data_IF_757826080243
#
_entry.id   IF_757826080243
#
_cell.length_a   1.000
_cell.length_b   1.000
_cell.length_c   1.000
_cell.angle_alpha   90.00
_cell.angle_beta   90.00
_cell.angle_gamma   90.00
#
_symmetry.space_group_name_H-M   'P 1'
#
loop_
_entity.id
_entity.type
_entity.pdbx_description
1 polymer ?
#
# COMPACT_ATOMS: atom_id res chain seq x y z
N UNK A 1 14.89 -41.79 38.53
CA UNK A 1 15.24 -40.68 38.45
C UNK A 1 14.42 -40.14 37.32
N UNK A 2 13.04 -40.65 36.99
CA UNK A 2 12.29 -40.24 35.55
C UNK A 2 10.97 -40.59 36.09
N UNK A 3 10.63 -39.89 37.50
CA UNK A 3 9.08 -40.09 37.86
C UNK A 3 8.57 -38.84 38.83
N UNK A 4 9.12 -38.05 38.77
CA UNK A 4 8.89 -36.70 39.74
C UNK A 4 8.45 -35.77 39.48
N UNK A 5 8.87 -35.14 37.93
CA UNK A 5 8.13 -34.21 37.40
C UNK A 5 7.33 -34.13 36.83
N UNK A 6 5.80 -34.86 37.65
CA UNK A 6 4.39 -34.98 37.07
C UNK A 6 3.21 -34.53 38.05
N UNK A 7 3.67 -33.75 39.05
CA UNK A 7 2.43 -33.79 40.37
C UNK A 7 2.35 -32.36 40.89
N UNK A 8 2.86 -31.37 39.76
CA UNK A 8 2.92 -29.72 40.30
C UNK A 8 2.20 -29.47 39.31
N UNK A 9 1.21 -29.09 38.39
CA UNK A 9 -0.15 -27.89 38.15
C UNK A 9 -1.43 -28.56 37.74
N UNK A 10 -1.86 -29.30 38.90
CA UNK A 10 -3.21 -29.74 38.17
C UNK A 10 -4.36 -29.03 39.95
N UNK A 11 -4.31 -27.77 39.31
CA UNK A 11 -4.57 -26.76 40.48
C UNK A 11 -5.47 -25.69 39.67
N UNK A 12 -5.90 -25.37 38.63
CA UNK A 12 -6.85 -23.96 38.18
C UNK A 12 -7.53 -24.24 37.19
N UNK A 13 -8.55 -26.24 37.59
CA UNK A 13 -9.63 -26.44 36.89
C UNK A 13 -10.65 -25.88 37.81
N UNK A 14 -11.66 -25.00 37.44
CA UNK A 14 -13.15 -25.24 38.00
C UNK A 14 -13.18 -23.13 38.19
N UNK A 15 -13.51 -22.42 37.73
CA UNK A 15 -14.04 -20.85 37.78
C UNK A 15 -14.37 -20.93 36.16
N UNK A 16 -15.51 -20.05 35.68
CA UNK A 16 -15.65 -19.51 34.27
C UNK A 16 -15.79 -20.29 33.65
N UNK A 17 -16.96 -21.08 33.36
CA UNK A 17 -17.60 -21.78 32.39
C UNK A 17 -18.59 -20.53 31.34
N UNK A 18 -17.73 -19.81 30.57
CA UNK A 18 -19.09 -18.74 29.92
C UNK A 18 -18.75 -19.25 28.16
N UNK A 19 -19.18 -19.19 27.44
CA UNK A 19 -18.95 -19.30 25.77
C UNK A 19 -18.65 -17.92 25.11
N UNK A 20 -17.62 -17.72 25.79
CA UNK A 20 -17.10 -16.24 24.76
C UNK A 20 -17.35 -16.75 23.53
N UNK A 21 -18.45 -16.90 22.37
CA UNK A 21 -17.21 -16.80 20.99
C UNK A 21 -16.65 -15.50 21.15
N UNK A 22 -15.49 -15.34 20.45
CA UNK A 22 -14.46 -14.61 19.88
C UNK A 22 -15.45 -14.28 18.52
N UNK A 23 -16.40 -13.38 18.84
CA UNK A 23 -17.09 -12.35 17.70
C UNK A 23 -15.88 -11.23 16.67
N UNK A 24 -15.20 -11.86 16.32
CA UNK A 24 -14.30 -10.89 15.34
C UNK A 24 -15.46 -10.22 15.42
N UNK A 25 -14.95 -8.57 15.47
CA UNK A 25 -15.77 -7.25 15.17
C UNK A 25 -16.23 -7.68 13.91
N UNK A 26 -17.26 -8.05 13.59
CA UNK A 26 -18.06 -7.68 12.34
C UNK A 26 -18.03 -6.30 12.21
N UNK A 27 -17.44 -5.39 11.58
CA UNK A 27 -17.62 -4.43 11.59
C UNK A 27 -19.22 -4.16 10.82
N UNK A 28 -19.91 -3.85 11.26
CA UNK A 28 -21.59 -4.17 10.55
C UNK A 28 -21.51 -2.46 10.12
N UNK A 29 -20.54 -2.28 8.89
CA UNK A 29 -20.83 -0.65 8.34
C UNK A 29 -22.58 -0.53 8.72
N UNK A 30 -23.24 0.27 9.06
CA UNK A 30 -24.19 1.16 9.61
C UNK A 30 -23.86 2.39 8.89
N UNK A 31 -24.03 1.85 7.34
CA UNK A 31 -24.06 3.61 6.13
C UNK A 31 -24.76 4.44 6.86
N UNK A 32 -24.40 5.33 7.88
CA UNK A 32 -24.69 6.59 8.30
C UNK A 32 -24.75 7.74 6.77
N UNK A 33 -25.56 8.28 6.15
CA UNK A 33 -25.88 8.80 5.20
C UNK A 33 -25.20 10.05 5.66
N UNK A 34 -23.51 9.86 6.08
CA UNK A 34 -22.81 11.20 5.73
C UNK A 34 -22.74 11.58 4.99
N UNK A 35 -23.12 13.35 4.41
CA UNK A 35 -22.55 13.35 3.51
C UNK A 35 -20.87 13.40 2.75
N UNK A 36 -21.23 12.61 1.90
CA UNK A 36 -19.73 11.78 0.98
C UNK A 36 -18.64 13.26 0.80
N UNK A 37 -18.03 13.17 1.78
CA UNK A 37 -16.58 13.92 1.59
C UNK A 37 -16.07 13.90 0.26
N UNK A 38 -16.55 15.31 -0.59
CA UNK A 38 -16.02 14.76 -1.92
C UNK A 38 -14.43 15.91 -1.83
N UNK A 39 -13.48 14.51 -2.01
CA UNK A 39 -12.38 15.52 -1.68
C UNK A 39 -12.37 16.56 -3.54
N UNK A 40 -13.06 17.51 -3.06
CA UNK A 40 -12.39 18.79 -4.35
C UNK A 40 -11.04 19.30 -3.13
N UNK A 41 -10.15 18.33 -3.84
CA UNK A 41 -8.79 18.68 -4.15
C UNK A 41 -8.71 20.17 -5.30
N UNK A 42 -8.38 21.05 -4.36
CA UNK A 42 -7.97 22.61 -4.94
C UNK A 42 -7.02 21.98 -5.60
N UNK A 43 -7.07 21.15 -7.21
CA UNK A 43 -5.78 20.61 -7.79
C UNK A 43 -4.64 20.68 -7.74
N UNK A 44 -4.68 19.70 -6.84
CA UNK A 44 -3.28 18.97 -6.63
C UNK A 44 -3.20 18.20 -5.61
N UNK A 45 -3.89 18.10 -4.28
CA UNK A 45 -3.22 17.89 -2.94
C UNK A 45 -4.53 16.61 -3.08
N UNK A 46 -4.04 15.18 -2.84
CA UNK A 46 -4.62 14.28 -2.31
C UNK A 46 -4.10 13.56 -1.32
N UNK A 47 -4.82 13.28 -0.07
CA UNK A 47 -4.55 12.91 0.92
C UNK A 47 -5.34 11.95 1.95
N UNK A 48 -4.90 11.09 2.72
CA UNK A 48 -5.24 9.95 3.49
C UNK A 48 -6.06 10.53 4.24
N UNK A 49 -5.45 11.76 5.02
CA UNK A 49 -6.46 12.57 6.15
C UNK A 49 -7.81 13.37 5.43
N UNK A 50 -7.63 13.21 4.14
CA UNK A 50 -9.36 13.66 3.96
C UNK A 50 -10.70 13.09 4.08
N UNK A 51 -10.11 12.09 4.50
CA UNK A 51 -11.12 10.77 5.11
C UNK A 51 -10.99 10.58 6.14
N UNK A 52 -11.79 10.77 7.29
CA UNK A 52 -11.56 10.08 9.00
C UNK A 52 -11.56 8.62 9.17
N UNK A 53 -12.39 7.49 8.44
CA UNK A 53 -12.24 6.51 8.14
C UNK A 53 -10.73 5.62 7.89
N UNK A 54 -10.39 6.67 6.73
CA UNK A 54 -9.20 5.97 6.15
C UNK A 54 -7.84 6.56 7.31
N UNK A 55 -7.98 7.78 7.52
CA UNK A 55 -7.37 8.22 8.77
C UNK A 55 -7.08 7.28 9.93
N UNK A 56 -8.37 7.09 10.14
CA UNK A 56 -8.12 6.13 11.32
C UNK A 56 -7.49 4.79 11.47
N UNK A 57 -7.50 4.13 10.05
CA UNK A 57 -6.86 3.28 9.47
C UNK A 57 -5.58 3.07 9.96
N UNK A 58 -4.97 3.97 8.58
CA UNK A 58 -3.52 4.20 8.46
C UNK A 58 -3.05 4.43 9.91
N UNK A 59 -3.63 5.12 11.05
CA UNK A 59 -3.16 5.20 12.39
C UNK A 59 -3.16 3.84 12.82
N UNK A 60 -3.84 3.31 12.69
CA UNK A 60 -4.13 1.59 13.43
C UNK A 60 -2.42 0.98 12.88
N UNK A 61 -2.45 0.90 12.01
CA UNK A 61 -1.40 0.81 10.51
C UNK A 61 -0.35 1.39 11.46
N UNK A 62 0.12 2.89 11.73
CA UNK A 62 1.34 3.66 12.57
C UNK A 62 1.27 2.63 13.88
N UNK A 63 0.30 2.23 13.59
CA UNK A 63 0.31 1.99 15.28
C UNK A 63 1.03 0.58 15.78
N UNK A 64 0.99 -0.41 14.30
CA UNK A 64 1.12 -1.86 14.37
C UNK A 64 0.33 -2.89 13.50
N UNK A 65 -0.99 -2.11 13.57
CA UNK A 65 -1.62 -3.16 13.15
C UNK A 65 -1.82 -2.73 11.65
N UNK A 66 -0.49 -3.95 11.49
CA UNK A 66 -0.44 -3.92 9.88
C UNK A 66 -0.23 -5.05 9.06
N UNK A 67 -1.36 -5.72 9.31
CA UNK A 67 -1.84 -6.91 8.88
C UNK A 67 -0.82 -7.92 8.34
N UNK A 68 0.14 -8.30 9.51
CA UNK A 68 1.48 -9.48 9.41
C UNK A 68 0.96 -10.60 10.51
N UNK A 69 1.53 -11.19 9.88
CA UNK A 69 1.43 -13.00 10.71
C UNK A 69 2.57 -13.56 10.37
N UNK A 70 2.52 -14.54 11.88
CA UNK A 70 3.79 -14.81 12.01
C UNK A 70 4.03 -16.60 11.19
N UNK A 71 2.74 -17.02 11.12
CA UNK A 71 2.26 -18.52 10.64
C UNK A 71 0.95 -17.92 9.70
N UNK A 72 0.54 -18.93 9.10
CA UNK A 72 -0.33 -19.19 7.64
C UNK A 72 -1.57 -20.39 8.11
N UNK A 73 -1.89 -20.99 9.58
CA UNK A 73 -2.03 -21.51 10.05
C UNK A 73 -3.07 -20.67 11.25
N UNK A 74 -2.80 -20.53 11.79
CA UNK A 74 -3.07 -20.03 13.33
C UNK A 74 -3.04 -18.47 13.11
N UNK A 75 -2.62 -17.91 12.29
CA UNK A 75 -2.37 -17.00 11.84
C UNK A 75 -1.71 -15.33 13.38
N UNK A 76 -1.06 -16.03 14.02
CA UNK A 76 -0.59 -15.68 14.90
C UNK A 76 -0.10 -13.58 14.49
N UNK A 77 0.01 -12.75 15.51
CA UNK A 77 0.27 -11.76 15.58
C UNK A 77 1.81 -11.82 15.98
N UNK A 78 3.02 -10.91 15.36
CA UNK A 78 3.66 -10.24 16.29
C UNK A 78 3.94 -10.14 17.18
N UNK A 79 5.11 -10.48 18.24
CA UNK A 79 4.63 -10.19 20.03
C UNK A 79 4.77 -9.07 20.20
N UNK A 80 5.62 -7.65 19.17
CA UNK A 80 5.91 -6.78 19.74
C UNK A 80 5.17 -6.04 18.02
N UNK A 81 4.32 -4.69 18.63
CA UNK A 81 4.00 -4.03 17.44
C UNK A 81 4.68 -3.65 16.35
N UNK A 82 4.45 -4.04 15.17
CA UNK A 82 5.30 -3.32 13.36
C UNK A 82 4.80 -2.56 13.61
N UNK A 83 4.87 -1.54 14.17
CA UNK A 83 4.48 -0.05 14.49
C UNK A 83 5.39 1.12 13.57
N UNK A 84 5.15 2.41 13.16
CA UNK A 84 6.19 3.00 12.76
C UNK A 84 7.14 3.72 13.85
N UNK A 85 8.52 3.69 13.00
CA UNK A 85 10.05 3.50 13.75
C UNK A 85 10.53 2.24 14.22
N UNK A 86 9.76 0.92 14.28
CA UNK A 86 10.20 0.47 14.98
C UNK A 86 11.20 -0.26 13.16
N UNK A 87 11.41 -1.72 13.64
CA UNK A 87 12.03 -2.78 12.49
C UNK A 87 11.81 -4.00 12.38
N UNK A 88 11.44 -4.35 11.55
CA UNK A 88 10.97 -5.38 10.53
C UNK A 88 11.92 -6.32 10.71
N UNK A 89 12.15 -7.31 11.62
CA UNK A 89 12.98 -9.06 11.43
C UNK A 89 13.20 -8.97 9.71
N UNK A 90 14.11 -8.93 8.66
CA UNK A 90 14.67 -9.14 7.84
C UNK A 90 14.71 -10.01 7.12
N UNK A 91 14.81 -11.20 7.95
CA UNK A 91 15.36 -12.37 8.00
C UNK A 91 13.35 -13.52 8.42
N UNK A 92 13.10 -12.83 8.97
CA UNK A 92 11.76 -13.54 8.76
C UNK A 92 10.72 -12.94 8.08
N UNK A 93 9.76 -14.71 7.70
CA UNK A 93 8.94 -14.51 6.88
C UNK A 93 7.69 -14.13 7.53
N UNK A 94 6.78 -13.24 6.59
CA UNK A 94 5.42 -12.83 7.27
C UNK A 94 5.07 -13.73 6.38
N UNK A 95 3.09 -13.23 7.12
CA UNK A 95 2.27 -13.92 6.26
C UNK A 95 1.10 -12.79 6.38
N UNK A 96 0.41 -12.89 5.00
CA UNK A 96 -0.82 -11.83 4.93
C UNK A 96 -1.99 -12.88 4.70
N UNK A 97 -3.20 -12.55 4.98
CA UNK A 97 -4.39 -12.84 4.66
C UNK A 97 -5.71 -11.85 4.08
N UNK A 98 -6.51 -12.35 3.23
CA UNK A 98 -7.97 -11.59 3.15
C UNK A 98 -8.82 -12.34 3.86
N UNK A 99 -9.86 -11.72 4.15
CA UNK A 99 -11.51 -11.90 4.48
C UNK A 99 -12.05 -13.23 3.69
N UNK A 100 -11.33 -13.36 2.50
CA UNK A 100 -11.83 -14.30 1.29
C UNK A 100 -11.22 -14.96 1.18
N UNK A 101 -9.91 -15.40 2.41
CA UNK A 101 -8.97 -16.42 2.18
C UNK A 101 -8.23 -16.27 1.52
N UNK A 102 -8.06 -15.34 0.81
CA UNK A 102 -6.56 -15.20 -0.11
C UNK A 102 -5.37 -15.05 0.49
N UNK A 103 -4.31 -15.50 0.66
CA UNK A 103 -3.44 -15.50 1.53
C UNK A 103 -1.86 -15.47 0.85
N UNK A 104 -0.90 -14.64 1.14
CA UNK A 104 0.49 -14.13 0.58
C UNK A 104 1.51 -14.69 1.96
N UNK A 105 3.06 -14.41 1.53
CA UNK A 105 4.25 -14.73 2.49
C UNK A 105 5.20 -13.78 1.43
N UNK A 106 6.06 -13.22 1.95
CA UNK A 106 7.31 -12.59 1.87
C UNK A 106 8.14 -12.34 3.14
N UNK A 107 9.07 -11.20 2.95
CA UNK A 107 9.77 -10.59 3.99
C UNK A 107 10.09 -8.78 3.20
N UNK A 108 10.48 -8.46 4.12
CA UNK A 108 10.80 -6.54 3.89
C UNK A 108 9.94 -6.14 3.55
N UNK A 109 10.08 -4.98 2.50
CA UNK A 109 9.44 -3.76 2.10
C UNK A 109 7.60 -4.77 1.18
N UNK A 110 8.51 -5.90 0.65
CA UNK A 110 7.30 -6.84 -0.20
C UNK A 110 5.85 -6.58 1.05
N UNK A 111 6.85 -7.24 1.62
CA UNK A 111 5.38 -8.32 3.00
C UNK A 111 4.54 -6.90 3.69
N UNK A 112 5.35 -6.08 3.82
CA UNK A 112 5.02 -5.01 4.80
C UNK A 112 3.83 -4.19 3.66
N UNK A 113 3.85 -3.52 3.06
CA UNK A 113 3.15 -2.89 1.74
C UNK A 113 2.01 -4.16 1.30
N UNK A 114 2.01 -5.53 1.19
CA UNK A 114 0.97 -6.42 1.28
C UNK A 114 -0.05 -6.45 2.28
N UNK A 115 0.70 -6.38 3.58
CA UNK A 115 0.26 -6.29 5.11
C UNK A 115 -1.03 -5.03 4.85
N UNK A 116 -0.34 -3.92 4.62
CA UNK A 116 -1.23 -2.77 4.83
C UNK A 116 -2.02 -2.27 3.83
N UNK A 117 -1.66 -2.66 2.51
CA UNK A 117 -2.75 -2.84 1.37
C UNK A 117 -4.16 -4.16 1.78
N UNK A 118 -3.63 -4.98 2.43
CA UNK A 118 -4.85 -5.83 2.93
C UNK A 118 -5.38 -5.58 3.86
N UNK A 119 -5.16 -4.40 5.01
CA UNK A 119 -5.74 -3.64 6.05
C UNK A 119 -6.42 -2.58 5.56
N UNK A 120 -5.82 -2.30 4.51
CA UNK A 120 -6.54 -1.07 3.72
C UNK A 120 -8.07 -1.12 2.95
N UNK A 121 -7.63 -2.12 1.96
CA UNK A 121 -8.76 -2.72 1.05
C UNK A 121 -9.30 -4.21 1.11
N UNK A 122 -9.03 -5.18 2.23
CA UNK A 122 -9.14 -6.40 2.52
C UNK A 122 -8.62 -7.30 0.74
N UNK A 123 -7.57 -7.40 0.62
CA UNK A 123 -7.29 -7.11 -1.14
C UNK A 123 -5.78 -7.49 -0.65
N UNK A 124 -5.39 -8.25 -1.74
CA UNK A 124 -3.21 -8.59 -2.26
C UNK A 124 -3.33 -7.72 -3.39
N UNK A 125 -2.78 -6.40 -3.55
CA UNK A 125 -2.13 -5.85 -4.66
C UNK A 125 -1.65 -7.36 -6.06
N UNK A 126 -0.84 -8.12 -5.27
CA UNK A 126 -0.15 -8.66 -6.34
C UNK A 126 0.31 -10.10 -5.82
N UNK A 127 0.30 -11.03 -6.60
CA UNK A 127 0.03 -12.15 -6.47
C UNK A 127 2.18 -12.89 -6.76
N UNK A 128 2.45 -13.81 -5.68
CA UNK A 128 3.78 -14.31 -5.82
C UNK A 128 4.31 -13.90 -4.35
N UNK A 129 5.64 -13.52 -4.42
CA UNK A 129 6.40 -13.76 -3.09
C UNK A 129 7.67 -13.12 -3.63
N UNK A 130 8.54 -12.61 -2.50
CA UNK A 130 9.32 -11.50 -2.81
C UNK A 130 10.42 -11.71 -3.42
N UNK A 131 10.21 -12.75 -3.93
CA UNK A 131 11.60 -13.21 -5.29
C UNK A 131 11.14 -13.59 -6.14
N UNK A 132 9.52 -13.63 -6.75
CA UNK A 132 9.03 -14.23 -7.80
C UNK A 132 7.67 -13.58 -8.00
N UNK A 133 7.20 -12.57 -7.93
CA UNK A 133 5.82 -11.42 -8.50
C UNK A 133 5.97 -12.12 -9.81
N UNK A 134 4.67 -13.06 -10.08
CA UNK A 134 4.17 -13.57 -11.26
C UNK A 134 3.31 -12.65 -12.25
N UNK A 135 2.66 -11.99 -11.64
CA UNK A 135 2.04 -10.69 -12.91
C UNK A 135 0.85 -9.93 -11.32
N UNK A 136 0.12 -8.74 -11.39
CA UNK A 136 -0.61 -8.51 -10.62
C UNK A 136 -1.73 -9.61 -10.75
N UNK A 137 -2.67 -9.77 -9.63
CA UNK A 137 -3.48 -11.21 -9.61
C UNK A 137 -4.18 -10.54 -10.90
N UNK A 138 -4.79 -10.85 -12.11
CA UNK A 138 -5.66 -10.93 -12.87
C UNK A 138 -6.30 -12.29 -13.00
N UNK A 139 -7.29 -12.20 -12.70
CA UNK A 139 -7.85 -14.06 -13.09
C UNK A 139 -8.78 -14.13 -11.61
N UNK A 140 -9.80 -13.66 -11.33
CA UNK A 140 -11.50 -13.91 -11.51
C UNK A 140 -12.21 -13.06 -10.73
N UNK A 141 -13.73 -12.81 -11.48
CA UNK A 141 -14.35 -11.34 -11.83
C UNK A 141 -14.61 -10.87 -9.94
N UNK A 142 -14.32 -11.96 -9.21
CA UNK A 142 -14.64 -12.12 -7.59
C UNK A 142 -14.13 -11.20 -6.68
N UNK A 143 -12.69 -11.21 -6.80
CA UNK A 143 -11.78 -10.86 -5.97
C UNK A 143 -10.98 -9.81 -6.32
N UNK A 144 -11.06 -8.77 -7.82
CA UNK A 144 -10.10 -7.68 -8.09
C UNK A 144 -10.77 -6.03 -8.11
N UNK A 145 -10.63 -6.00 -6.44
CA UNK A 145 -10.17 -4.85 -6.01
C UNK A 145 -8.92 -3.95 -6.15
N UNK A 146 -8.01 -4.90 -6.99
CA UNK A 146 -6.81 -3.95 -7.38
C UNK A 146 -6.48 -4.01 -9.11
N UNK A 147 -6.48 -2.75 -9.01
CA UNK A 147 -6.06 -2.20 -10.82
C UNK A 147 -4.88 -1.81 -10.75
N UNK A 148 -3.87 -2.11 -12.05
CA UNK A 148 -3.19 -1.25 -11.73
C UNK A 148 -3.48 0.13 -12.89
N UNK A 149 -2.83 1.41 -12.13
CA UNK A 149 -3.51 2.32 -12.73
C UNK A 149 -2.29 3.19 -13.36
N UNK A 150 -1.16 2.77 -13.36
CA UNK A 150 0.06 2.83 -14.28
C UNK A 150 1.10 1.46 -14.16
N UNK A 151 0.93 1.02 -15.71
CA UNK A 151 2.26 0.28 -16.22
C UNK A 151 3.13 0.66 -17.11
N UNK A 152 4.38 0.31 -16.81
CA UNK A 152 5.46 0.83 -17.34
C UNK A 152 6.46 1.56 -16.54
N UNK A 153 7.63 2.07 -17.28
CA UNK A 153 8.57 2.80 -16.69
C UNK A 153 8.31 4.23 -16.98
N UNK A 154 7.94 4.68 -15.65
CA UNK A 154 7.55 6.28 -15.62
C UNK A 154 8.36 7.09 -14.26
N UNK A 155 8.41 8.07 -14.33
CA UNK A 155 9.07 9.38 -13.57
C UNK A 155 8.00 9.72 -12.74
N UNK A 156 7.56 9.53 -11.51
CA UNK A 156 6.58 9.68 -10.50
C UNK A 156 6.77 11.21 -10.55
N UNK A 157 5.81 12.23 -11.12
CA UNK A 157 5.76 13.50 -10.97
C UNK A 157 3.93 13.57 -10.43
N UNK A 158 3.56 14.68 -9.83
CA UNK A 158 2.20 15.09 -9.57
C UNK A 158 1.11 14.98 -10.41
N UNK A 159 1.59 15.17 -11.84
CA UNK A 159 0.90 15.00 -12.98
C UNK A 159 0.40 13.95 -13.03
N UNK A 160 1.64 13.25 -13.14
CA UNK A 160 1.62 11.38 -13.74
C UNK A 160 0.90 10.79 -12.48
N UNK A 161 0.87 11.01 -11.47
CA UNK A 161 -0.04 10.43 -10.05
C UNK A 161 -1.26 11.31 -10.41
N UNK A 162 -1.46 12.22 -10.75
CA UNK A 162 -2.87 12.90 -10.81
C UNK A 162 -3.88 12.25 -11.95
N UNK A 163 -2.87 12.65 -13.46
CA UNK A 163 -3.33 11.50 -14.73
C UNK A 163 -4.09 9.84 -14.24
N UNK A 164 -3.46 9.31 -13.48
CA UNK A 164 -3.45 7.89 -13.25
C UNK A 164 -4.29 8.02 -12.27
N UNK A 165 -4.90 8.81 -11.66
CA UNK A 165 -5.85 9.11 -10.72
C UNK A 165 -5.03 8.31 -9.27
N UNK A 166 -3.98 8.67 -8.79
CA UNK A 166 -3.52 7.49 -7.63
C UNK A 166 -4.22 8.18 -6.44
N UNK A 167 -4.89 7.57 -5.74
CA UNK A 167 -5.40 7.62 -4.57
C UNK A 167 -4.98 7.05 -2.88
N UNK A 168 -5.32 7.70 -2.35
CA UNK A 168 -4.34 7.14 -1.02
C UNK A 168 -4.73 5.72 -0.67
N UNK A 169 -3.78 5.01 0.34
CA UNK A 169 -3.13 3.69 -0.06
C UNK A 169 -2.94 2.86 -1.21
N UNK A 170 -2.54 3.54 -2.41
CA UNK A 170 -2.06 3.18 -3.91
C UNK A 170 -0.56 2.55 -3.28
N UNK A 171 -0.86 1.27 -4.00
CA UNK A 171 0.57 -0.02 -4.32
C UNK A 171 1.20 0.42 -5.26
N UNK A 172 2.78 1.20 -4.31
CA UNK A 172 3.75 1.10 -5.87
C UNK A 172 4.69 0.08 -5.19
N UNK A 173 5.24 -0.17 -6.96
CA UNK A 173 6.48 -0.54 -6.95
C UNK A 173 7.23 -0.44 -8.10
N UNK A 174 8.70 -0.39 -7.53
CA UNK A 174 9.51 -0.26 -8.51
C UNK A 174 10.52 -1.52 -8.80
N UNK A 175 11.51 -1.51 -9.82
CA UNK A 175 12.34 -2.61 -10.11
C UNK A 175 13.17 -2.13 -10.59
N UNK A 176 14.39 -2.71 -11.39
CA UNK A 176 15.30 -2.96 -12.29
C UNK A 176 15.37 -3.58 -13.37
N UNK A 177 14.45 -4.80 -13.64
CA UNK A 177 14.61 -5.81 -13.71
C UNK A 177 13.03 -5.29 -14.96
N UNK A 178 13.48 -4.96 -15.91
CA UNK A 178 12.04 -4.69 -17.09
C UNK A 178 11.69 -5.94 -17.86
N UNK A 179 12.72 -7.12 -18.20
CA UNK A 179 12.48 -7.82 -19.13
C UNK A 179 11.56 -9.16 -18.76
N UNK A 180 12.01 -9.84 -17.47
CA UNK A 180 11.90 -10.71 -16.89
C UNK A 180 10.52 -10.32 -16.15
N UNK A 181 10.39 -9.48 -16.04
CA UNK A 181 9.12 -8.75 -14.59
C UNK A 181 9.96 -9.70 -13.48
N UNK A 182 11.08 -10.10 -13.73
CA UNK A 182 11.40 -10.66 -12.22
C UNK A 182 11.85 -9.65 -10.77
N UNK A 183 10.64 -9.07 -9.80
CA UNK A 183 10.56 -8.52 -9.06
C UNK A 183 11.15 -9.25 -7.85
N UNK A 184 12.57 -9.32 -7.56
CA UNK A 184 13.41 -9.51 -6.88
C UNK A 184 13.86 -9.08 -5.67
N UNK A 185 13.54 -9.47 -4.98
CA UNK A 185 13.85 -8.62 -3.35
C UNK A 185 14.88 -7.97 -3.08
N UNK A 186 15.87 -8.23 -4.09
CA UNK A 186 17.09 -7.41 -3.80
C UNK A 186 17.38 -6.61 -5.13
N UNK A 187 16.33 -6.26 -5.84
CA UNK A 187 16.22 -5.70 -6.83
C UNK A 187 15.17 -3.99 -6.84
N UNK A 188 13.81 -4.51 -6.14
CA UNK A 188 12.66 -3.57 -6.19
C UNK A 188 12.49 -3.09 -4.66
N UNK A 189 12.00 -2.07 -5.00
CA UNK A 189 10.91 -1.66 -3.64
C UNK A 189 9.23 -1.42 -3.36
N UNK A 190 8.99 -1.83 -2.44
CA UNK A 190 7.30 -1.83 -2.42
C UNK A 190 6.64 -0.86 -1.46
N UNK A 191 6.05 -0.16 -1.67
CA UNK A 191 5.37 0.63 -0.63
C UNK A 191 4.01 1.27 -0.74
N UNK A 192 3.88 1.99 0.01
CA UNK A 192 2.14 2.59 -0.40
C UNK A 192 2.01 3.82 -0.09
N UNK A 193 1.46 4.38 -1.25
CA UNK A 193 0.98 6.18 -1.21
C UNK A 193 0.15 6.57 -0.31
N UNK A 194 -0.03 7.67 0.65
CA UNK A 194 -0.79 8.10 1.34
C UNK A 194 -1.46 9.05 1.06
N UNK A 195 -0.16 9.69 0.45
CA UNK A 195 -1.01 11.63 -0.60
C UNK A 195 0.65 12.18 -1.30
N UNK A 196 -0.26 13.12 -1.75
CA UNK A 196 0.83 13.91 -2.27
C UNK A 196 0.41 15.00 -2.75
N UNK A 197 1.20 15.92 -3.26
CA UNK A 197 0.66 17.19 -3.78
C UNK A 197 1.40 17.92 -4.93
N UNK A 198 1.58 19.26 -5.13
CA UNK A 198 2.40 19.55 -6.47
C UNK A 198 4.13 19.80 -6.31
N UNK A 199 4.28 19.38 -4.45
CA UNK A 199 5.83 19.66 -4.30
C UNK A 199 6.30 18.06 -3.80
N UNK A 200 5.15 17.17 -3.00
CA UNK A 200 6.12 16.14 -2.50
C UNK A 200 4.45 15.11 -2.49
N UNK A 201 5.44 13.80 -2.31
CA UNK A 201 4.43 12.45 -2.01
C UNK A 201 4.77 11.70 -0.24
N UNK A 202 3.56 11.36 -0.05
CA UNK A 202 3.82 10.88 1.42
C UNK A 202 3.86 9.40 1.10
N UNK A 203 4.22 8.71 1.69
CA UNK A 203 4.59 7.25 2.07
C UNK A 203 4.78 6.35 3.10
N UNK A 204 4.24 5.30 3.24
CA UNK A 204 4.73 4.56 4.06
C UNK A 204 5.22 3.21 3.23
N UNK A 205 6.38 2.62 3.89
CA UNK A 205 7.33 1.48 3.12
C UNK A 205 7.50 0.88 5.01
N UNK A 206 8.27 -0.43 4.41
CA UNK A 206 9.02 -1.49 5.67
C UNK A 206 10.24 -1.45 5.16
N UNK A 207 11.54 -1.83 5.74
CA UNK A 207 12.62 -1.99 5.51
C UNK A 207 13.30 -0.60 3.96
N UNK A 208 13.13 0.59 5.15
CA UNK A 208 13.01 1.92 4.66
C UNK A 208 14.57 2.31 4.38
N UNK A 209 15.47 1.52 5.53
CA UNK A 209 16.80 1.71 5.46
C UNK A 209 17.73 0.83 5.45
N UNK A 210 16.78 -0.35 4.33
CA UNK A 210 17.87 -1.85 4.60
C UNK A 210 17.88 -2.56 5.76
N UNK A 211 17.46 -2.16 6.70
CA UNK A 211 17.51 -3.01 7.97
C UNK A 211 16.54 -3.65 8.75
N UNK A 212 15.35 -2.75 7.83
CA UNK A 212 13.96 -3.38 8.20
C UNK A 212 13.17 -1.84 8.95
N UNK A 213 13.75 -1.44 9.00
CA UNK A 213 12.90 0.50 9.21
C UNK A 213 11.24 0.49 9.01
N UNK A 214 10.62 0.71 9.53
CA UNK A 214 9.09 0.61 9.22
C UNK A 214 9.03 2.45 9.02
N UNK A 215 8.65 3.09 8.14
CA UNK A 215 8.87 4.54 8.31
C UNK A 215 7.35 5.25 7.28
N UNK A 216 6.99 6.41 7.55
CA UNK A 216 5.91 7.43 7.11
C UNK A 216 7.14 8.45 6.77
N UNK A 217 6.86 8.81 5.64
CA UNK A 217 7.57 9.68 5.06
C UNK A 217 7.38 10.64 4.31
N UNK A 218 7.15 12.33 4.21
CA UNK A 218 7.00 13.05 3.24
C UNK A 218 8.15 13.17 2.78
N UNK A 219 8.44 13.40 0.91
CA UNK A 219 9.35 14.08 0.81
C UNK A 219 9.24 14.70 -0.71
N UNK A 220 10.16 15.68 -1.19
CA UNK A 220 10.12 15.86 -2.72
C UNK A 220 9.85 14.76 -3.57
N UNK A 221 9.37 15.24 -4.84
CA UNK A 221 9.61 14.02 -5.94
C UNK A 221 11.14 13.95 -6.43
N UNK A 222 12.19 14.55 -6.32
CA UNK A 222 13.53 14.61 -6.45
C UNK A 222 14.24 13.78 -5.63
N UNK A 223 13.56 13.41 -4.24
CA UNK A 223 14.53 12.91 -2.84
C UNK A 223 13.27 11.16 -3.23
N UNK A 224 11.81 11.02 -3.96
CA UNK A 224 11.64 10.16 -4.18
C UNK A 224 12.43 9.49 -5.08
N UNK A 225 12.64 10.06 -6.23
CA UNK A 225 13.57 9.59 -7.38
C UNK A 225 14.74 9.54 -7.26
N UNK A 226 15.45 10.29 -5.87
CA UNK A 226 16.87 9.83 -5.77
C UNK A 226 16.66 8.44 -4.88
N UNK A 227 15.84 7.90 -4.21
CA UNK A 227 15.52 7.08 -3.03
C UNK A 227 14.58 5.59 -3.87
N UNK A 228 13.97 5.62 -5.26
CA UNK A 228 13.44 4.49 -4.99
C UNK A 228 13.67 4.62 -7.06
N UNK A 229 14.26 5.32 -7.48
CA UNK A 229 14.26 5.21 -9.15
C UNK A 229 15.72 5.48 -9.74
N UNK A 230 16.04 6.55 -9.87
CA UNK A 230 17.45 7.22 -10.52
C UNK A 230 18.56 6.71 -9.63
N UNK A 231 18.56 6.77 -8.37
CA UNK A 231 19.27 6.84 -7.32
C UNK A 231 19.72 5.05 -7.13
N UNK A 232 18.84 4.08 -7.54
CA UNK A 232 19.01 3.02 -7.38
C UNK A 232 19.01 1.92 -9.22
N UNK A 233 18.94 3.05 -9.89
CA UNK A 233 18.40 2.32 -11.45
C UNK A 233 17.48 1.40 -11.55
N UNK A 234 16.13 1.93 -10.89
CA UNK A 234 15.10 1.35 -10.60
C UNK A 234 14.13 2.29 -11.88
N UNK A 235 13.12 1.97 -11.70
CA UNK A 235 11.82 2.46 -12.62
C UNK A 235 10.49 1.90 -11.82
N UNK A 236 9.47 2.90 -11.56
CA UNK A 236 7.95 2.56 -11.28
C UNK A 236 7.90 1.59 -12.32
N UNK A 237 7.04 0.63 -11.70
CA UNK A 237 6.49 -0.42 -12.94
C UNK A 237 4.86 -0.64 -13.03
N UNK A 238 4.53 -0.62 -11.57
CA UNK A 238 2.97 -0.74 -11.27
C UNK A 238 2.59 0.03 -9.84
N UNK A 239 1.37 0.87 -10.51
CA UNK A 239 0.46 1.25 -9.12
C UNK A 239 -0.62 0.77 -9.30
N UNK A 240 -0.81 0.26 -8.19
CA UNK A 240 -2.06 -0.85 -8.12
C UNK A 240 -2.86 -0.18 -6.78
N UNK A 241 -4.22 0.12 -7.23
CA UNK A 241 -5.54 0.74 -5.98
C UNK A 241 -6.35 -0.03 -6.66
N UNK A 242 -7.65 -0.04 -5.88
CA UNK A 242 -9.10 -0.21 -6.29
C UNK A 242 -9.82 0.49 -7.17
N UNK A 243 -10.50 0.22 -7.63
CA UNK A 243 -11.76 0.96 -8.10
C UNK A 243 -12.25 2.30 -6.95
N UNK A 244 -12.41 3.85 -7.66
CA UNK A 244 -12.98 4.49 -7.88
C UNK A 244 -14.51 4.01 -6.22
N UNK A 245 -15.10 3.13 -6.87
CA UNK A 245 -16.29 2.95 -6.64
C UNK A 245 -15.91 2.16 -4.68
N UNK A 246 -14.76 1.41 -4.61
CA UNK A 246 -14.31 0.93 -3.51
C UNK A 246 -14.28 2.20 -2.46
N UNK A 247 -13.29 2.93 -2.85
CA UNK A 247 -13.01 4.13 -1.92
C UNK A 247 -14.16 4.97 -2.01
N UNK A 248 -15.25 5.28 -2.48
CA UNK A 248 -16.78 5.68 -2.03
C UNK A 248 -17.12 4.87 -0.84
N UNK A 249 -17.20 3.90 -1.31
CA UNK A 249 -18.14 2.92 -0.30
C UNK A 249 -17.52 2.92 0.91
N UNK A 250 -16.43 2.55 1.04
CA UNK A 250 -15.16 2.48 2.01
C UNK A 250 -15.08 3.44 2.96
N UNK A 251 -14.64 4.79 2.20
CA UNK A 251 -14.05 5.83 2.69
C UNK A 251 -14.82 7.15 2.23
N UNK A 252 -15.94 7.30 1.67
CA UNK A 252 -16.30 8.50 1.11
C UNK A 252 -15.39 9.39 0.35
N UNK A 253 -14.30 8.49 -0.31
CA UNK A 253 -13.34 9.61 -0.64
C UNK A 253 -14.33 8.91 -2.52
N UNK A 254 -13.99 10.34 -3.08
CA UNK A 254 -14.18 10.58 -4.62
C UNK A 254 -12.96 10.96 -5.25
N UNK A 255 -12.50 10.64 -6.04
CA UNK A 255 -11.50 11.42 -7.19
C UNK A 255 -12.33 12.63 -7.73
N UNK A 256 -11.52 13.60 -8.25
CA UNK A 256 -11.97 14.99 -8.85
C UNK A 256 -10.57 15.69 -9.55
N UNK A 257 -10.01 15.34 -10.57
CA UNK A 257 -9.19 16.18 -11.31
C UNK A 257 -9.50 16.72 -12.49
N UNK A 258 -9.35 17.88 -12.60
CA UNK A 258 -9.46 18.83 -13.54
C UNK A 258 -8.12 18.83 -14.48
N UNK A 259 -8.11 18.54 -15.50
CA UNK A 259 -6.77 18.61 -16.49
C UNK A 259 -6.40 19.74 -16.71
N UNK A 260 -5.03 20.52 -15.87
CA UNK A 260 -4.85 21.70 -16.82
C UNK A 260 -4.92 22.11 -18.09
N UNK A 261 -5.66 23.20 -18.90
CA UNK A 261 -5.86 23.39 -19.65
C UNK A 261 -4.61 23.41 -20.63
N UNK A 262 -4.61 22.77 -21.70
CA UNK A 262 -3.73 22.57 -22.59
C UNK A 262 -3.07 23.54 -22.66
N UNK A 263 -1.84 23.73 -22.87
CA UNK A 263 -0.67 24.74 -23.24
C UNK A 263 -1.04 25.37 -24.80
N UNK A 264 -1.83 26.58 -24.76
CA UNK A 264 -2.21 27.16 -25.94
C UNK A 264 -1.17 27.42 -26.56
N UNK A 265 -1.17 26.73 -27.71
CA UNK A 265 0.04 26.46 -28.78
C UNK A 265 0.17 28.21 -29.39
N UNK A 266 1.24 29.01 -28.72
CA UNK A 266 2.05 29.77 -29.26
C UNK A 266 1.93 30.04 -30.45
N UNK A 267 1.15 30.47 -31.26
CA UNK A 267 0.81 30.22 -32.86
C UNK A 267 2.54 30.33 -33.00
N UNK A 268 3.35 29.84 -34.04
CA UNK A 268 4.32 30.39 -34.39
C UNK A 268 4.46 30.91 -35.45
N UNK A 269 5.14 32.17 -34.53
CA UNK A 269 5.28 33.17 -35.72
C UNK A 269 5.41 32.52 -37.16
N UNK A 270 4.91 33.16 -38.40
CA UNK A 270 4.91 33.13 -39.37
C UNK A 270 6.78 32.66 -39.70
N UNK A 271 7.10 32.40 -40.56
CA UNK A 271 8.70 32.03 -40.58
C UNK A 271 8.53 33.15 -42.14
N UNK A 272 9.07 34.49 -41.77
CA UNK A 272 8.88 35.31 -43.42
C UNK A 272 10.34 34.82 -43.73
N UNK A 273 10.13 33.67 -44.76
CA UNK A 273 11.66 33.70 -45.68
C UNK A 273 11.78 34.87 -46.39
N UNK A 274 12.90 35.43 -45.92
CA UNK A 274 13.25 36.55 -46.88
C UNK A 274 14.09 36.14 -47.94
N UNK A 275 13.51 36.09 -49.15
CA UNK A 275 14.05 36.47 -50.58
C UNK A 275 14.74 37.02 -50.86
N UNK A 276 16.10 35.93 -50.63
CA UNK A 276 17.43 36.30 -51.04
C UNK A 276 17.34 37.14 -52.74
N UNK A 277 17.61 38.40 -52.80
CA UNK A 277 18.04 39.15 -53.84
C UNK A 277 19.14 39.49 -54.37
#
# INVERSE_FOLDING_TARGET
MREQMKRLLSAAAALCMLPGMAVLPSFGYTASAETAAVVTAAASAVSYRQSAALAALVQCIEEGACGLYLDNQEWTEPEEPLAVGTNLNTQQRYYVRTTTGLSQWGKQCYIYSQGVYSQLFDALPLNGNSYSIKQPFNGNEDVLLARTVLQGPAEITPQVLAEAKVMPGAYLRTTTDLENGSFNGSAGHSLIILGYDDTTITILEGNANGMGAIAESTISYEEFAHRFTTGWNRTVTHIIQPDAAVYKERFGLTYSYVAPPAPIEENAAPVTTAAET
#
